data_IF_131780262560
#
_entry.id   IF_131780262560
#
_cell.length_a   1.000
_cell.length_b   1.000
_cell.length_c   1.000
_cell.angle_alpha   90.00
_cell.angle_beta   90.00
_cell.angle_gamma   90.00
#
_symmetry.space_group_name_H-M   'P 1'
#
loop_
_entity.id
_entity.type
_entity.pdbx_description
1 polymer ?
#
# COMPACT_ATOMS: atom_id res chain seq x y z
N UNK A 1 43.34 -64.86 10.63
CA UNK A 1 43.49 -63.17 10.89
C UNK A 1 42.51 -62.49 10.49
N UNK A 2 41.56 -62.11 11.07
CA UNK A 2 40.51 -61.29 10.85
C UNK A 2 40.64 -59.61 10.43
N UNK A 3 40.57 -59.04 9.52
CA UNK A 3 40.39 -57.76 9.43
C UNK A 3 39.35 -56.66 10.10
N UNK A 4 39.17 -56.37 11.49
CA UNK A 4 38.62 -55.46 11.65
C UNK A 4 38.33 -54.54 10.64
N UNK A 5 37.76 -53.98 9.85
CA UNK A 5 36.73 -52.39 9.59
C UNK A 5 36.26 -51.57 10.61
N UNK A 6 37.47 -51.05 10.76
CA UNK A 6 36.63 -49.61 12.17
C UNK A 6 35.97 -48.29 11.03
N UNK A 7 34.54 -48.16 10.76
CA UNK A 7 34.37 -47.38 10.36
C UNK A 7 33.53 -46.26 11.04
N UNK A 8 34.89 -45.12 11.33
CA UNK A 8 34.65 -43.95 11.85
C UNK A 8 33.69 -43.35 11.05
N UNK A 9 32.82 -42.90 11.32
CA UNK A 9 31.52 -41.81 10.67
C UNK A 9 32.08 -40.45 11.22
N UNK A 10 32.95 -39.62 10.40
CA UNK A 10 33.10 -38.37 11.50
C UNK A 10 32.39 -37.51 11.87
N UNK A 11 31.98 -37.11 12.96
CA UNK A 11 31.12 -35.96 13.45
C UNK A 11 31.51 -34.79 12.54
N UNK A 12 30.31 -34.18 11.86
CA UNK A 12 30.51 -32.69 11.25
C UNK A 12 29.91 -31.92 11.95
N UNK A 13 29.59 -31.51 12.94
CA UNK A 13 29.59 -30.47 13.73
C UNK A 13 28.39 -30.62 14.50
N UNK A 14 27.72 -29.50 14.95
CA UNK A 14 26.68 -29.90 15.97
C UNK A 14 25.78 -28.82 15.66
N UNK A 15 24.18 -28.76 15.93
CA UNK A 15 23.03 -28.17 15.56
C UNK A 15 22.07 -28.12 16.33
N UNK A 16 21.07 -26.74 16.39
CA UNK A 16 19.76 -27.18 17.43
C UNK A 16 18.50 -27.07 16.51
N UNK A 17 17.86 -28.41 16.79
CA UNK A 17 16.15 -29.02 16.78
C UNK A 17 15.37 -27.77 16.52
N UNK A 18 14.99 -27.31 15.29
CA UNK A 18 13.97 -25.95 15.81
C UNK A 18 12.52 -26.44 15.87
N UNK A 19 12.25 -27.49 15.44
CA UNK A 19 11.21 -28.19 15.74
C UNK A 19 10.72 -29.78 16.16
N UNK A 20 10.11 -29.57 16.99
CA UNK A 20 9.68 -30.74 17.57
C UNK A 20 9.79 -31.73 16.77
N UNK A 21 10.50 -33.26 17.04
CA UNK A 21 9.64 -34.88 16.57
C UNK A 21 9.62 -35.53 17.34
N UNK A 22 8.30 -36.74 16.72
CA UNK A 22 7.85 -37.68 17.41
C UNK A 22 8.35 -39.19 17.34
N UNK A 23 9.35 -39.52 16.56
CA UNK A 23 10.09 -40.38 16.53
C UNK A 23 11.60 -40.35 15.79
N UNK A 24 12.35 -40.52 16.46
CA UNK A 24 12.10 -40.28 18.02
C UNK A 24 11.55 -39.01 18.70
N UNK A 25 11.31 -39.07 19.73
CA UNK A 25 10.72 -38.04 20.60
C UNK A 25 12.28 -37.02 20.71
N UNK A 26 12.54 -35.61 20.39
CA UNK A 26 13.19 -34.64 20.39
C UNK A 26 12.42 -33.73 20.61
N UNK A 27 12.09 -32.77 21.41
CA UNK A 27 12.17 -31.51 21.57
C UNK A 27 12.99 -30.58 20.72
N UNK A 28 12.13 -29.41 20.26
CA UNK A 28 13.08 -28.41 19.80
C UNK A 28 13.78 -27.28 21.13
N UNK A 29 14.81 -27.20 20.29
CA UNK A 29 15.86 -26.78 21.25
C UNK A 29 16.73 -27.36 21.40
N UNK A 30 16.40 -28.68 21.18
CA UNK A 30 18.00 -30.29 21.47
C UNK A 30 18.74 -29.35 20.44
N UNK A 31 20.36 -29.60 21.17
CA UNK A 31 21.39 -29.53 20.60
C UNK A 31 22.07 -31.14 20.12
N UNK A 32 22.34 -31.06 18.95
CA UNK A 32 22.13 -32.42 18.46
C UNK A 32 23.17 -32.64 17.10
N UNK A 33 23.98 -33.66 17.46
CA UNK A 33 25.58 -34.02 16.93
C UNK A 33 25.00 -34.38 15.59
N UNK A 34 26.00 -33.72 14.46
CA UNK A 34 25.73 -33.96 13.34
C UNK A 34 26.67 -34.74 12.48
N UNK A 35 26.02 -35.65 12.04
CA UNK A 35 26.97 -36.58 10.84
C UNK A 35 27.17 -36.49 9.49
N UNK A 36 26.11 -36.03 8.62
CA UNK A 36 26.52 -36.04 7.98
C UNK A 36 25.30 -34.88 7.07
N UNK A 37 25.37 -34.12 6.07
CA UNK A 37 24.21 -33.42 4.95
C UNK A 37 24.49 -33.80 4.12
N UNK A 38 23.14 -34.37 3.25
CA UNK A 38 22.54 -34.99 1.82
C UNK A 38 22.26 -33.83 1.57
N UNK A 39 22.42 -32.49 0.55
CA UNK A 39 22.14 -31.52 -0.07
C UNK A 39 21.04 -32.26 -1.41
N UNK A 40 21.44 -33.55 -1.63
CA UNK A 40 20.63 -34.55 -2.86
C UNK A 40 19.10 -34.28 -1.78
N UNK A 41 18.94 -35.33 -0.86
CA UNK A 41 17.93 -35.61 0.22
C UNK A 41 17.25 -34.45 0.59
N UNK A 42 17.64 -33.74 0.63
CA UNK A 42 17.40 -32.86 1.70
C UNK A 42 17.46 -32.70 3.01
N UNK A 43 18.69 -33.61 3.56
CA UNK A 43 18.54 -33.85 4.96
C UNK A 43 19.81 -33.73 5.56
N UNK A 44 19.34 -33.59 6.95
CA UNK A 44 20.39 -34.02 7.97
C UNK A 44 20.81 -35.38 8.60
N UNK A 45 21.76 -36.10 8.96
CA UNK A 45 22.17 -37.23 9.87
C UNK A 45 22.00 -36.71 10.84
N UNK A 46 21.81 -37.00 11.82
CA UNK A 46 21.73 -36.37 13.62
C UNK A 46 21.81 -37.51 14.17
N UNK A 47 22.33 -37.67 15.64
CA UNK A 47 21.78 -38.31 16.22
C UNK A 47 21.59 -38.18 18.12
N UNK A 48 20.85 -38.46 18.41
CA UNK A 48 19.76 -38.21 19.72
C UNK A 48 20.25 -39.15 21.00
N UNK A 49 20.15 -38.50 22.25
CA UNK A 49 20.33 -40.17 23.21
C UNK A 49 18.59 -40.47 23.33
N UNK A 50 18.28 -42.05 23.50
CA UNK A 50 17.54 -42.63 23.74
C UNK A 50 16.72 -42.17 25.09
N UNK A 51 15.42 -41.58 25.37
CA UNK A 51 14.56 -41.26 26.39
C UNK A 51 15.02 -42.20 27.69
N UNK A 52 15.27 -43.52 27.30
CA UNK A 52 15.46 -44.63 28.57
C UNK A 52 17.29 -44.94 29.16
N UNK A 53 18.05 -44.05 28.25
CA UNK A 53 19.38 -43.43 28.82
C UNK A 53 20.27 -44.60 27.68
N UNK A 54 19.85 -44.97 26.68
CA UNK A 54 20.53 -45.92 25.65
C UNK A 54 21.17 -45.36 24.78
N UNK A 55 21.83 -46.42 23.42
CA UNK A 55 23.01 -46.40 22.73
C UNK A 55 22.16 -44.77 21.70
N UNK A 56 22.63 -43.76 21.24
CA UNK A 56 22.33 -42.81 20.30
C UNK A 56 22.02 -43.30 19.18
N UNK A 57 20.36 -42.95 18.73
CA UNK A 57 20.37 -43.54 17.62
C UNK A 57 20.38 -42.55 16.60
N UNK A 58 20.63 -42.97 15.38
CA UNK A 58 20.92 -42.15 14.16
C UNK A 58 19.55 -42.16 13.58
N UNK A 59 19.16 -40.92 12.77
CA UNK A 59 18.02 -40.48 11.94
C UNK A 59 17.79 -39.38 11.06
N UNK A 60 17.38 -39.20 10.36
CA UNK A 60 17.18 -38.18 9.07
C UNK A 60 16.47 -36.95 10.08
N UNK A 61 17.01 -36.13 9.55
CA UNK A 61 16.35 -34.66 9.96
C UNK A 61 15.90 -34.03 8.86
N UNK A 62 14.89 -33.41 7.88
CA UNK A 62 14.85 -32.15 7.06
C UNK A 62 15.94 -31.49 7.49
N UNK A 63 16.52 -30.50 6.39
CA UNK A 63 17.66 -29.80 6.53
C UNK A 63 17.03 -28.20 7.56
N UNK A 64 15.71 -27.82 7.13
CA UNK A 64 14.78 -26.72 7.62
C UNK A 64 14.42 -27.25 9.12
N UNK A 65 14.85 -28.08 9.50
CA UNK A 65 14.33 -28.79 11.30
C UNK A 65 15.43 -27.68 11.80
N UNK A 66 16.85 -27.89 11.42
CA UNK A 66 18.16 -27.80 12.08
C UNK A 66 18.88 -26.75 11.59
N UNK A 67 19.05 -25.45 12.48
CA UNK A 67 20.03 -25.25 12.69
C UNK A 67 21.34 -25.25 12.54
N UNK A 68 22.10 -24.87 12.33
CA UNK A 68 23.59 -25.58 11.85
C UNK A 68 24.86 -24.95 12.65
N UNK A 69 25.61 -25.16 13.67
CA UNK A 69 25.99 -23.76 14.30
C UNK A 69 27.52 -24.50 13.82
N UNK A 70 27.78 -25.89 13.67
CA UNK A 70 29.24 -26.30 13.59
C UNK A 70 30.29 -26.64 14.45
N UNK A 71 29.89 -26.11 15.76
CA UNK A 71 30.62 -26.22 17.16
C UNK A 71 29.57 -26.72 17.98
N UNK A 72 30.24 -27.30 19.19
CA UNK A 72 29.17 -27.63 20.35
C UNK A 72 28.84 -26.36 20.92
N UNK A 73 30.24 -25.43 21.34
CA UNK A 73 29.47 -24.05 22.31
C UNK A 73 28.99 -22.94 21.32
N UNK A 74 28.70 -23.05 20.13
CA UNK A 74 27.76 -22.49 19.02
C UNK A 74 26.57 -22.85 19.12
N UNK A 75 26.05 -24.00 19.01
CA UNK A 75 24.95 -24.70 19.39
C UNK A 75 24.28 -24.41 20.74
N UNK A 76 24.79 -24.32 21.53
CA UNK A 76 24.55 -24.44 23.08
C UNK A 76 24.18 -22.73 23.28
N UNK A 77 25.08 -22.08 22.83
CA UNK A 77 24.72 -21.16 22.63
C UNK A 77 23.38 -20.05 21.83
N UNK A 78 23.25 -21.02 20.66
CA UNK A 78 22.22 -20.95 20.05
C UNK A 78 20.63 -21.05 21.06
N UNK A 79 21.21 -22.49 21.31
CA UNK A 79 19.97 -23.20 22.06
C UNK A 79 19.56 -22.72 23.09
N UNK A 80 20.68 -21.57 24.04
CA UNK A 80 20.14 -20.84 24.71
C UNK A 80 19.44 -19.52 24.53
N UNK A 81 19.83 -18.79 23.43
CA UNK A 81 19.41 -17.92 23.00
C UNK A 81 17.91 -18.10 22.08
N UNK A 82 17.65 -19.18 21.91
CA UNK A 82 16.04 -19.96 21.44
C UNK A 82 15.29 -20.48 22.36
N UNK A 83 15.98 -20.42 23.31
CA UNK A 83 14.94 -21.13 24.64
C UNK A 83 13.98 -20.75 25.18
N UNK A 84 13.63 -18.88 24.82
CA UNK A 84 12.37 -18.81 24.81
C UNK A 84 10.91 -19.18 24.10
N UNK A 85 11.78 -19.69 22.93
CA UNK A 85 11.01 -20.01 21.59
C UNK A 85 11.20 -21.55 21.08
N UNK A 86 12.06 -22.62 21.84
CA UNK A 86 11.95 -23.43 21.98
C UNK A 86 10.65 -24.49 22.09
N UNK A 87 9.47 -24.06 23.05
CA UNK A 87 7.99 -24.88 23.12
C UNK A 87 7.33 -23.84 22.34
N UNK A 88 7.45 -22.67 21.20
CA UNK A 88 6.47 -21.62 21.05
C UNK A 88 6.11 -21.83 19.80
N UNK A 89 4.49 -21.90 19.78
CA UNK A 89 4.09 -22.49 18.11
C UNK A 89 3.16 -20.88 18.51
N UNK A 90 2.42 -20.88 16.92
CA UNK A 90 1.34 -20.49 16.49
C UNK A 90 0.30 -21.10 15.91
N UNK A 91 -0.59 -20.86 15.58
CA UNK A 91 -1.96 -21.57 14.73
C UNK A 91 -2.13 -20.14 14.38
N UNK A 92 -2.56 -20.09 12.85
CA UNK A 92 -3.15 -19.32 12.20
C UNK A 92 -5.09 -19.32 12.55
N UNK A 93 -5.18 -18.42 12.86
CA UNK A 93 -6.55 -18.20 13.15
C UNK A 93 -7.61 -17.57 12.16
N UNK A 94 -7.05 -17.14 11.13
CA UNK A 94 -7.35 -16.89 9.49
C UNK A 94 -7.05 -17.20 8.45
N UNK A 95 -7.86 -17.61 7.55
CA UNK A 95 -6.98 -17.69 6.08
C UNK A 95 -6.47 -16.88 5.41
N UNK A 96 -5.44 -17.81 4.99
CA UNK A 96 -4.79 -16.39 4.13
C UNK A 96 -3.60 -15.57 4.64
N UNK A 97 -3.27 -15.62 5.94
CA UNK A 97 -2.67 -14.67 6.58
C UNK A 97 -1.21 -15.25 5.85
N UNK A 98 -0.39 -13.39 5.87
CA UNK A 98 0.93 -14.08 4.76
C UNK A 98 2.11 -13.94 5.84
N UNK A 99 2.69 -14.37 5.14
CA UNK A 99 4.03 -14.07 5.71
C UNK A 99 5.22 -13.53 4.68
N UNK A 100 5.81 -12.62 5.86
CA UNK A 100 6.62 -11.52 4.58
C UNK A 100 8.37 -11.88 5.06
N UNK A 101 8.63 -11.15 4.14
CA UNK A 101 10.09 -11.12 3.73
C UNK A 101 10.81 -10.22 4.65
N UNK A 102 10.16 -9.03 5.56
CA UNK A 102 10.28 -8.21 6.06
C UNK A 102 9.36 -7.96 7.23
N UNK A 103 9.31 -7.78 8.71
CA UNK A 103 8.51 -7.23 9.45
C UNK A 103 7.54 -6.01 9.42
N UNK A 104 7.25 -5.67 7.75
CA UNK A 104 6.47 -4.25 7.43
C UNK A 104 5.27 -5.04 6.55
N UNK A 105 4.43 -4.38 6.47
CA UNK A 105 2.84 -5.03 5.90
C UNK A 105 3.54 -4.53 4.34
N UNK A 106 4.30 -3.70 4.05
CA UNK A 106 4.13 -3.58 2.64
C UNK A 106 5.20 -4.06 1.97
N UNK A 107 6.22 -5.57 2.80
CA UNK A 107 6.89 -6.26 2.26
C UNK A 107 6.45 -7.65 1.70
N UNK A 108 7.34 -8.13 0.70
CA UNK A 108 7.04 -8.82 0.19
C UNK A 108 6.53 -10.22 0.59
N UNK A 109 5.34 -10.76 0.42
CA UNK A 109 4.62 -12.06 0.97
C UNK A 109 5.51 -13.11 -0.15
N UNK A 110 5.89 -13.91 0.89
CA UNK A 110 6.79 -15.20 0.32
C UNK A 110 5.99 -16.71 0.82
N UNK A 111 4.93 -16.54 1.76
CA UNK A 111 4.34 -17.63 1.96
C UNK A 111 2.55 -17.01 2.10
N UNK A 112 1.54 -17.91 2.50
CA UNK A 112 0.13 -17.83 2.77
C UNK A 112 -0.38 -18.71 3.77
N UNK A 113 -0.58 -18.75 4.78
CA UNK A 113 -0.64 -19.17 6.05
C UNK A 113 -2.69 -19.86 5.55
N UNK A 114 -2.70 -20.83 5.39
CA UNK A 114 -4.43 -21.45 5.72
C UNK A 114 -4.62 -21.39 7.45
N UNK A 115 -5.92 -21.46 7.21
CA UNK A 115 -7.18 -21.51 8.30
C UNK A 115 -6.56 -23.02 8.91
N UNK A 116 -5.84 -22.82 10.48
CA UNK A 116 -5.53 -24.00 11.20
C UNK A 116 -4.34 -23.95 11.03
N UNK A 117 -3.55 -23.81 10.11
CA UNK A 117 -2.19 -24.07 10.08
C UNK A 117 -1.39 -23.64 11.38
N UNK A 118 -0.43 -24.75 11.40
CA UNK A 118 0.73 -24.40 12.61
C UNK A 118 1.81 -24.03 11.87
N UNK A 119 2.41 -22.94 12.92
CA UNK A 119 3.48 -22.82 12.23
C UNK A 119 4.94 -22.57 14.02
N UNK A 120 5.59 -22.81 13.29
CA UNK A 120 6.95 -23.26 14.99
C UNK A 120 7.48 -20.92 14.76
N UNK A 121 7.26 -20.32 16.26
CA UNK A 121 7.80 -19.37 16.59
C UNK A 121 9.55 -19.33 16.45
N UNK A 122 10.38 -18.93 15.82
CA UNK A 122 11.86 -18.85 16.22
C UNK A 122 12.14 -17.20 16.48
N UNK A 123 11.21 -16.34 17.12
CA UNK A 123 11.79 -15.24 17.26
C UNK A 123 10.93 -13.84 16.80
N UNK A 124 11.14 -12.80 17.81
CA UNK A 124 10.55 -11.76 17.62
C UNK A 124 11.14 -11.02 16.98
N UNK A 125 10.83 -10.05 16.08
CA UNK A 125 11.18 -8.58 14.97
C UNK A 125 10.34 -7.35 15.55
N UNK A 126 11.82 -6.26 15.34
CA UNK A 126 10.74 -4.93 15.73
C UNK A 126 10.55 -4.21 14.28
N UNK A 127 9.40 -4.00 14.33
CA UNK A 127 8.86 -3.86 12.72
C UNK A 127 7.80 -2.55 12.83
N UNK A 128 7.07 -2.61 11.49
CA UNK A 128 5.92 -0.86 11.77
C UNK A 128 5.18 -1.76 12.23
N UNK A 129 4.14 -1.07 13.27
CA UNK A 129 2.93 -1.71 13.65
C UNK A 129 1.89 -1.71 12.83
N UNK A 130 1.09 -3.17 12.45
CA UNK A 130 0.23 -2.84 11.48
C UNK A 130 -1.00 -1.48 11.98
N UNK A 131 -1.40 -1.08 10.94
CA UNK A 131 -1.83 0.15 11.83
C UNK A 131 -3.81 -0.30 11.68
N UNK A 132 -4.61 0.53 12.28
CA UNK A 132 -6.02 0.29 11.99
C UNK A 132 -6.42 1.72 12.33
N UNK A 133 -6.39 2.49 11.05
CA UNK A 133 -6.57 4.21 11.16
C UNK A 133 -5.64 4.97 11.92
N UNK A 134 -5.53 5.40 12.64
CA UNK A 134 -4.90 6.13 13.26
C UNK A 134 -4.19 5.53 14.99
N UNK A 135 -4.41 3.95 15.10
CA UNK A 135 -4.13 3.63 16.43
C UNK A 135 -3.52 2.40 15.53
N UNK A 136 -2.39 1.48 16.47
CA UNK A 136 -1.38 0.60 16.08
C UNK A 136 -2.25 -0.74 16.74
N UNK A 137 -2.54 -1.55 15.73
CA UNK A 137 -3.04 -2.94 16.37
C UNK A 137 -2.20 -3.75 17.04
N UNK A 138 -2.96 -4.60 18.31
CA UNK A 138 -2.31 -4.67 19.43
C UNK A 138 -1.70 -6.45 18.88
N UNK A 139 -0.65 -6.09 18.92
CA UNK A 139 0.42 -7.36 18.24
C UNK A 139 1.92 -7.10 18.32
N UNK A 140 2.74 -8.08 17.61
CA UNK A 140 4.19 -8.00 17.71
C UNK A 140 4.24 -8.88 16.36
N UNK A 141 5.85 -8.56 15.49
CA UNK A 141 5.74 -9.27 14.36
C UNK A 141 7.14 -10.55 15.13
N UNK A 142 6.27 -11.51 14.86
CA UNK A 142 6.91 -13.08 14.89
C UNK A 142 7.71 -13.16 13.67
N UNK A 143 8.64 -13.72 13.82
CA UNK A 143 9.75 -14.67 13.00
C UNK A 143 9.00 -16.20 12.82
N UNK A 144 8.25 -16.52 11.94
CA UNK A 144 7.88 -17.59 11.70
C UNK A 144 8.73 -18.81 11.17
N UNK A 145 8.59 -19.81 11.18
CA UNK A 145 8.87 -20.96 10.34
C UNK A 145 7.90 -21.87 9.94
N UNK A 146 7.49 -22.85 9.09
CA UNK A 146 6.22 -22.98 8.15
C UNK A 146 6.73 -24.67 8.66
N UNK A 147 5.85 -25.96 8.79
CA UNK A 147 5.92 -27.27 8.77
C UNK A 147 6.77 -27.85 7.18
N UNK A 148 6.41 -27.01 5.97
CA UNK A 148 6.91 -27.06 5.19
C UNK A 148 8.99 -26.54 4.49
N UNK A 149 9.03 -25.33 5.84
CA UNK A 149 10.04 -24.99 5.88
C UNK A 149 10.62 -23.51 5.26
N UNK A 150 9.38 -22.81 5.16
CA UNK A 150 9.49 -21.36 4.32
C UNK A 150 9.82 -21.07 6.00
N UNK A 151 10.58 -19.53 5.84
CA UNK A 151 10.69 -18.74 7.44
C UNK A 151 10.40 -17.10 6.94
N UNK A 152 9.83 -16.39 7.50
CA UNK A 152 9.41 -14.57 7.41
C UNK A 152 9.04 -14.09 8.45
N UNK A 153 8.25 -13.42 8.24
CA UNK A 153 7.87 -12.49 9.43
C UNK A 153 5.83 -12.55 9.31
N UNK A 154 5.35 -12.60 10.54
CA UNK A 154 3.90 -13.13 10.76
C UNK A 154 3.61 -11.73 11.73
N UNK A 155 2.51 -11.27 11.46
CA UNK A 155 1.79 -10.08 12.46
C UNK A 155 1.18 -10.95 13.78
N UNK A 156 1.54 -10.86 15.00
CA UNK A 156 0.46 -12.02 16.21
C UNK A 156 -1.05 -11.66 16.18
N UNK A 157 -1.44 -10.55 15.48
CA UNK A 157 -3.02 -10.31 15.47
C UNK A 157 -3.49 -11.25 15.49
N UNK A 158 -3.52 -12.03 14.50
CA UNK A 158 -4.11 -13.16 13.76
C UNK A 158 -3.34 -14.61 14.23
N UNK A 159 -2.61 -14.53 14.92
CA UNK A 159 -1.81 -16.10 15.67
C UNK A 159 -2.62 -16.46 16.95
N UNK A 160 -2.81 -17.51 17.14
CA UNK A 160 -3.19 -17.70 18.22
C UNK A 160 -2.00 -18.81 18.89
N UNK A 161 -1.08 -18.31 19.68
CA UNK A 161 0.02 -18.62 20.06
C UNK A 161 0.04 -19.78 21.56
N UNK A 162 0.40 -20.59 21.19
CA UNK A 162 0.46 -21.75 22.10
C UNK A 162 1.87 -22.50 22.61
N UNK A 163 2.11 -23.01 23.98
CA UNK A 163 2.88 -23.83 24.22
C UNK A 163 3.11 -25.11 24.04
N UNK A 164 3.98 -25.93 23.73
CA UNK A 164 4.15 -27.69 23.39
C UNK A 164 5.08 -27.78 24.18
N UNK A 165 4.42 -29.09 25.26
CA UNK A 165 5.49 -29.75 26.31
C UNK A 165 5.98 -30.65 25.51
N UNK A 166 7.27 -31.44 25.97
CA UNK A 166 7.39 -32.13 25.75
C UNK A 166 7.30 -33.27 25.54
N UNK A 167 7.08 -34.38 24.35
CA UNK A 167 6.48 -35.32 23.75
C UNK A 167 5.18 -35.60 23.74
N UNK A 168 4.22 -33.72 23.50
CA UNK A 168 3.07 -33.81 22.97
C UNK A 168 3.35 -33.81 21.07
N UNK A 169 2.50 -34.47 20.64
CA UNK A 169 2.64 -34.66 18.91
C UNK A 169 1.89 -32.80 18.85
N UNK A 170 2.41 -32.57 17.93
CA UNK A 170 1.87 -31.18 17.25
C UNK A 170 1.07 -32.24 16.32
N UNK A 171 -0.88 -31.76 16.93
CA UNK A 171 -1.68 -32.10 16.03
C UNK A 171 -1.45 -31.52 14.77
N UNK A 172 -1.40 -32.79 14.17
CA UNK A 172 -1.39 -32.35 12.38
C UNK A 172 -2.48 -31.57 12.14
N UNK A 173 -2.27 -30.24 11.07
CA UNK A 173 -3.38 -29.93 10.81
C UNK A 173 -4.65 -30.70 11.01
N UNK A 174 -5.44 -30.76 11.51
CA UNK A 174 -6.72 -31.19 10.70
C UNK A 174 -7.25 -30.72 9.44
N UNK A 175 -6.92 -31.51 8.10
CA UNK A 175 -7.06 -31.08 7.31
C UNK A 175 -8.27 -30.55 6.75
N UNK A 176 -8.12 -29.26 7.30
CA UNK A 176 -9.19 -28.37 6.41
C UNK A 176 -9.43 -28.53 5.09
N UNK A 177 -10.02 -29.12 4.56
CA UNK A 177 -10.84 -29.36 3.16
C UNK A 177 -10.52 -28.00 2.35
N UNK A 178 -9.52 -28.16 1.56
CA UNK A 178 -9.22 -26.68 1.20
C UNK A 178 -10.39 -25.60 0.65
N UNK A 179 -10.68 -24.82 1.24
CA UNK A 179 -11.40 -24.20 0.69
C UNK A 179 -11.52 -23.64 -0.48
N UNK A 180 -12.14 -24.10 -1.83
CA UNK A 180 -12.07 -23.99 -3.03
C UNK A 180 -11.73 -22.37 -3.01
N UNK A 181 -10.26 -21.95 -3.29
CA UNK A 181 -9.84 -20.34 -3.61
C UNK A 181 -10.96 -20.10 -4.42
N UNK A 182 -11.88 -18.88 -3.98
CA UNK A 182 -12.78 -18.37 -5.05
C UNK A 182 -12.03 -17.07 -5.72
N UNK A 183 -11.90 -17.42 -6.98
CA UNK A 183 -10.66 -16.78 -7.93
C UNK A 183 -11.32 -15.16 -8.00
N UNK A 184 -12.82 -14.91 -7.77
CA UNK A 184 -13.88 -13.68 -8.02
C UNK A 184 -13.06 -12.96 -6.46
N UNK A 185 -13.53 -13.66 -5.48
CA UNK A 185 -12.54 -13.26 -3.99
C UNK A 185 -10.99 -12.75 -4.11
N UNK A 186 -10.62 -13.30 -4.70
CA UNK A 186 -8.62 -13.16 -4.58
C UNK A 186 -9.10 -12.01 -5.29
N UNK A 187 -9.26 -11.91 -6.90
CA UNK A 187 -9.71 -10.45 -7.64
C UNK A 187 -9.72 -9.14 -6.74
N UNK A 188 -10.89 -9.10 -5.75
CA UNK A 188 -11.27 -7.81 -4.77
C UNK A 188 -10.35 -7.96 -4.04
N UNK A 189 -9.65 -8.61 -3.29
CA UNK A 189 -7.87 -8.52 -2.95
C UNK A 189 -7.18 -8.31 -3.40
N UNK A 190 -6.79 -8.65 -4.48
CA UNK A 190 -5.62 -8.21 -5.46
C UNK A 190 -5.27 -7.05 -6.35
N UNK A 191 -6.68 -6.67 -6.54
CA UNK A 191 -6.99 -5.38 -7.15
C UNK A 191 -7.26 -3.84 -6.28
N UNK A 192 -6.67 -2.80 -6.46
CA UNK A 192 -6.67 -1.52 -6.62
C UNK A 192 -7.89 -1.12 -6.96
N UNK A 193 -8.86 -0.06 -5.76
CA UNK A 193 -10.79 -0.31 -6.49
C UNK A 193 -10.74 0.91 -6.07
N UNK A 194 -10.57 1.66 -7.07
CA UNK A 194 -10.34 3.66 -6.92
C UNK A 194 -11.45 4.08 -7.11
N UNK A 195 -12.79 5.17 -6.99
CA UNK A 195 -13.99 5.68 -6.73
C UNK A 195 -14.18 5.80 -8.51
N UNK A 196 -14.93 5.53 -8.72
CA UNK A 196 -16.01 5.34 -10.17
C UNK A 196 -15.64 7.08 -11.10
N UNK A 197 -15.45 7.57 -10.29
CA UNK A 197 -15.34 9.22 -10.92
C UNK A 197 -13.86 9.29 -11.93
N UNK A 198 -12.67 8.49 -10.96
CA UNK A 198 -11.76 8.41 -11.45
C UNK A 198 -11.96 8.14 -12.95
N UNK A 199 -12.09 6.99 -13.78
CA UNK A 199 -12.89 6.67 -14.75
C UNK A 199 -13.10 7.71 -15.70
N UNK A 200 -13.82 8.77 -15.29
CA UNK A 200 -14.80 9.60 -16.01
C UNK A 200 -13.31 10.84 -16.41
N UNK A 201 -12.92 10.56 -15.79
CA UNK A 201 -11.45 11.94 -15.72
C UNK A 201 -10.26 11.21 -16.47
N UNK A 202 -10.45 9.91 -17.05
CA UNK A 202 -8.94 9.47 -17.02
C UNK A 202 -9.81 9.16 -19.02
N UNK A 203 -11.03 8.84 -19.01
CA UNK A 203 -11.36 8.33 -20.19
C UNK A 203 -11.58 9.97 -20.96
N UNK A 204 -11.95 11.24 -20.68
CA UNK A 204 -12.10 12.39 -20.69
C UNK A 204 -10.53 13.36 -20.79
N UNK A 205 -9.46 12.39 -20.11
CA UNK A 205 -7.91 13.06 -20.28
C UNK A 205 -8.09 14.59 -19.48
N UNK A 206 -9.02 14.90 -18.26
CA UNK A 206 -9.25 15.81 -17.91
C UNK A 206 -8.63 15.56 -16.61
N UNK A 207 -8.28 14.92 -15.76
CA UNK A 207 -7.88 15.13 -14.21
C UNK A 207 -8.01 15.96 -13.31
N UNK A 208 -8.65 16.15 -12.72
CA UNK A 208 -8.50 17.21 -11.47
C UNK A 208 -7.84 16.52 -10.30
N UNK A 209 -6.71 17.39 -10.11
CA UNK A 209 -5.76 16.64 -9.00
C UNK A 209 -6.30 17.25 -7.18
N UNK A 210 -7.30 17.77 -7.55
CA UNK A 210 -8.02 18.18 -6.63
C UNK A 210 -9.04 16.85 -5.84
N UNK A 211 -9.43 16.45 -6.57
CA UNK A 211 -10.41 15.18 -7.02
C UNK A 211 -10.30 13.94 -7.79
N UNK A 212 -8.54 13.73 -7.23
CA UNK A 212 -8.00 12.81 -7.91
C UNK A 212 -7.03 12.52 -6.76
N UNK A 213 -7.21 11.34 -5.87
CA UNK A 213 -5.89 11.19 -4.87
C UNK A 213 -5.54 9.50 -5.12
N UNK A 214 -4.52 9.02 -4.71
CA UNK A 214 -4.04 7.80 -4.82
C UNK A 214 -4.52 7.44 -3.42
N UNK A 215 -4.47 7.96 -2.28
CA UNK A 215 -5.40 7.47 -0.99
C UNK A 215 -6.88 7.25 -1.46
N UNK A 216 -7.45 7.42 -2.28
CA UNK A 216 -9.19 7.12 -1.93
C UNK A 216 -9.05 5.77 -2.63
N UNK A 217 -10.01 4.90 -2.22
CA UNK A 217 -10.36 3.69 -3.08
C UNK A 217 -11.43 3.29 -1.95
N UNK A 218 -11.53 1.37 -2.00
CA UNK A 218 -11.80 0.60 -1.10
C UNK A 218 -10.75 -0.32 -0.98
N UNK A 219 -10.13 -0.38 0.08
CA UNK A 219 -9.24 -1.33 0.99
C UNK A 219 -9.73 -2.69 1.45
N UNK A 220 -10.03 -3.38 0.82
CA UNK A 220 -10.48 -4.82 1.83
C UNK A 220 -9.25 -5.34 2.78
N UNK A 221 -8.30 -5.35 3.14
CA UNK A 221 -7.64 -5.65 4.38
C UNK A 221 -8.04 -7.04 4.33
N UNK A 222 -7.49 -7.74 3.92
CA UNK A 222 -7.26 -9.58 3.93
C UNK A 222 -6.31 -9.67 4.91
N UNK A 223 -5.28 -8.76 5.04
CA UNK A 223 -4.35 -9.10 6.11
C UNK A 223 -4.38 -8.86 7.01
N UNK A 224 -5.21 -7.43 7.65
CA UNK A 224 -5.49 -6.75 8.78
C UNK A 224 -6.36 -7.06 9.69
N UNK A 225 -7.60 -7.75 8.42
CA UNK A 225 -9.22 -7.90 8.86
C UNK A 225 -9.81 -6.83 9.22
N UNK A 226 -9.17 -5.24 8.71
CA UNK A 226 -9.74 -4.44 8.37
C UNK A 226 -10.22 -3.83 7.10
N UNK A 227 -11.62 -3.65 6.56
CA UNK A 227 -12.14 -3.22 5.53
C UNK A 227 -12.30 -1.42 5.98
N UNK A 228 -11.40 -0.53 4.88
CA UNK A 228 -11.48 0.44 4.66
C UNK A 228 -11.95 1.29 3.85
N UNK A 229 -12.73 2.44 3.52
CA UNK A 229 -13.82 3.05 2.78
C UNK A 229 -12.69 4.58 2.70
N UNK A 230 -12.10 5.32 1.81
CA UNK A 230 -11.43 6.34 2.22
C UNK A 230 -12.09 6.90 0.42
N UNK A 231 -12.97 8.12 0.81
CA UNK A 231 -12.96 9.43 -0.41
C UNK A 231 -13.15 10.74 0.17
N UNK A 232 -12.88 11.54 -0.69
CA UNK A 232 -12.59 12.72 -0.06
C UNK A 232 -13.29 13.27 0.85
N UNK A 233 -14.03 13.42 1.39
CA UNK A 233 -15.01 13.62 2.14
C UNK A 233 -15.61 12.52 3.60
N UNK A 234 -14.91 11.52 3.91
CA UNK A 234 -15.54 10.34 4.11
C UNK A 234 -14.54 9.08 4.38
N UNK A 235 -14.10 8.94 5.59
CA UNK A 235 -13.09 8.04 6.27
C UNK A 235 -13.97 7.02 6.84
N UNK A 236 -13.74 5.68 6.93
CA UNK A 236 -14.80 4.65 7.27
C UNK A 236 -13.62 3.54 7.53
N UNK A 237 -13.36 2.82 8.46
CA UNK A 237 -12.56 1.73 9.05
C UNK A 237 -12.99 0.86 9.98
N UNK A 238 -13.66 -0.44 9.62
CA UNK A 238 -14.20 -1.78 10.32
C UNK A 238 -13.15 -2.92 10.20
N UNK A 239 -13.18 -3.15 11.45
CA UNK A 239 -12.62 -4.96 12.21
C UNK A 239 -13.70 -6.13 11.22
N UNK A 240 -13.47 -6.97 10.67
CA UNK A 240 -14.15 -8.04 10.58
C UNK A 240 -13.27 -9.60 10.94
N UNK A 241 -13.98 -10.22 11.14
CA UNK A 241 -13.42 -11.67 11.10
C UNK A 241 -13.55 -12.90 10.29
N UNK A 242 -13.96 -12.64 9.49
CA UNK A 242 -14.04 -13.36 7.93
C UNK A 242 -14.64 -12.63 6.67
N UNK A 243 -14.75 -13.05 5.95
CA UNK A 243 -15.32 -13.10 4.37
C UNK A 243 -16.13 -14.29 3.90
N UNK A 244 -17.51 -13.94 4.19
CA UNK A 244 -18.01 -15.27 3.65
C UNK A 244 -19.28 -14.75 2.43
N UNK A 245 -19.15 -15.61 1.62
CA UNK A 245 -20.07 -15.39 0.57
C UNK A 245 -21.64 -15.69 0.55
N UNK A 246 -22.02 -14.35 0.24
CA UNK A 246 -24.06 -14.32 0.41
C UNK A 246 -24.48 -14.85 -1.11
N UNK A 247 -23.75 -14.26 -1.86
CA UNK A 247 -24.42 -14.91 -3.68
C UNK A 247 -23.75 -14.80 -4.51
N UNK A 248 -23.57 -15.51 -5.80
CA UNK A 248 -22.57 -14.97 -6.89
C UNK A 248 -22.47 -13.28 -6.83
N UNK A 249 -20.81 -13.85 -6.67
CA UNK A 249 -20.39 -12.31 -7.22
C UNK A 249 -20.53 -11.26 -5.43
N UNK A 250 -20.85 -11.70 -4.91
CA UNK A 250 -21.09 -10.90 -3.32
C UNK A 250 -20.76 -11.53 -2.30
N UNK A 251 -20.34 -10.85 -1.23
CA UNK A 251 -19.31 -11.24 -0.15
C UNK A 251 -19.53 -10.37 0.53
N UNK A 252 -20.10 -10.70 2.15
CA UNK A 252 -20.46 -9.81 3.37
C UNK A 252 -18.82 -10.05 4.36
N UNK A 253 -18.26 -8.61 4.43
CA UNK A 253 -17.12 -9.03 5.71
C UNK A 253 -18.03 -9.17 6.96
N UNK A 254 -17.84 -10.09 7.52
CA UNK A 254 -18.39 -10.72 9.01
C UNK A 254 -17.77 -9.74 9.87
N UNK A 255 -18.49 -9.31 11.12
CA UNK A 255 -18.61 -8.59 12.04
C UNK A 255 -18.65 -6.87 11.64
N UNK A 256 -18.62 -6.50 10.18
CA UNK A 256 -18.47 -5.53 9.40
C UNK A 256 -20.14 -5.63 8.84
N UNK A 257 -20.27 -3.84 8.98
CA UNK A 257 -21.43 -3.40 7.66
C UNK A 257 -21.51 -2.97 6.76
N UNK A 258 -20.20 -4.21 6.25
CA UNK A 258 -19.52 -3.85 4.74
C UNK A 258 -20.05 -5.30 4.01
N UNK A 259 -19.89 -5.31 2.85
CA UNK A 259 -20.40 -5.96 1.67
C UNK A 259 -20.06 -5.39 0.42
N UNK A 260 -19.70 -6.32 -0.44
CA UNK A 260 -19.20 -6.17 -1.76
C UNK A 260 -19.90 -7.16 -2.99
N UNK A 261 -19.32 -6.20 -3.95
CA UNK A 261 -20.47 -7.11 -4.92
C UNK A 261 -19.93 -6.87 -5.98
N UNK A 262 -19.50 -7.34 -7.22
CA UNK A 262 -18.39 -7.55 -8.09
C UNK A 262 -19.58 -7.45 -9.24
N UNK A 263 -19.64 -6.09 -9.72
CA UNK A 263 -20.65 -5.99 -11.32
C UNK A 263 -19.60 -6.87 -12.52
N UNK A 264 -18.66 -6.61 -12.09
CA UNK A 264 -17.77 -6.72 -13.72
C UNK A 264 -15.73 -7.36 -12.53
N UNK A 265 -15.01 -7.99 -13.59
CA UNK A 265 -13.99 -7.35 -12.86
C UNK A 265 -12.88 -6.30 -13.25
N UNK A 266 -13.67 -5.51 -13.54
CA UNK A 266 -13.22 -3.92 -13.43
C UNK A 266 -14.24 -3.19 -12.35
N UNK A 267 -15.40 -3.56 -11.84
CA UNK A 267 -16.23 -2.65 -11.38
C UNK A 267 -16.86 -3.40 -9.91
N UNK A 268 -16.68 -2.79 -9.04
CA UNK A 268 -17.23 -3.36 -7.49
C UNK A 268 -18.11 -2.21 -7.28
N UNK A 269 -19.34 -2.96 -6.78
CA UNK A 269 -19.94 -2.21 -5.28
C UNK A 269 -19.73 -2.18 -4.25
N UNK A 270 -19.56 -1.33 -3.29
CA UNK A 270 -19.32 -1.48 -2.18
C UNK A 270 -20.47 -0.88 -1.21
N UNK A 271 -21.38 -1.67 -0.85
CA UNK A 271 -22.74 -1.18 0.86
C UNK A 271 -21.68 -1.01 2.09
N UNK A 272 -22.18 0.07 2.78
CA UNK A 272 -21.75 0.51 3.92
C UNK A 272 -23.08 0.91 4.72
N UNK A 273 -22.29 1.54 5.72
CA UNK A 273 -22.89 2.41 7.08
C UNK A 273 -22.48 3.51 7.01
N UNK A 274 -22.86 5.11 6.65
CA UNK A 274 -22.31 5.71 7.31
C UNK A 274 -22.10 6.12 8.34
N UNK A 275 -21.82 7.36 9.41
CA UNK A 275 -21.83 7.99 10.42
C UNK A 275 -22.99 8.22 11.26
N UNK A 276 -24.14 8.74 10.36
CA UNK A 276 -25.73 8.40 10.87
C UNK A 276 -26.39 7.73 10.52
N UNK A 277 -25.47 6.30 10.52
CA UNK A 277 -26.58 4.86 10.80
C UNK A 277 -27.05 5.07 9.55
N UNK A 278 -27.27 5.77 8.28
CA UNK A 278 -27.82 5.38 7.09
C UNK A 278 -27.00 4.38 6.15
N UNK A 279 -27.86 3.36 5.42
CA UNK A 279 -27.15 2.56 5.04
C UNK A 279 -26.52 2.95 3.09
N UNK A 280 -25.65 3.08 2.68
CA UNK A 280 -25.02 3.68 1.73
C UNK A 280 -24.28 2.69 0.53
N UNK A 281 -24.35 3.31 -0.54
CA UNK A 281 -23.10 2.61 -1.72
C UNK A 281 -22.28 3.34 -2.47
N UNK A 282 -20.98 3.08 -2.65
CA UNK A 282 -20.17 3.43 -2.94
C UNK A 282 -20.07 2.63 -5.10
N UNK A 283 -19.40 2.71 -6.04
CA UNK A 283 -19.12 2.19 -6.86
C UNK A 283 -17.57 2.32 -7.00
N UNK A 284 -16.56 1.36 -7.03
CA UNK A 284 -15.54 1.34 -7.44
C UNK A 284 -14.87 0.52 -8.49
N UNK A 285 -13.43 0.96 -9.01
CA UNK A 285 -13.12 0.74 -10.35
C UNK A 285 -11.49 0.26 -10.14
N UNK A 286 -11.20 -1.03 -11.06
CA UNK A 286 -9.88 -1.28 -11.26
C UNK A 286 -9.36 -0.20 -12.74
N UNK A 287 -8.27 0.32 -12.36
CA UNK A 287 -8.01 1.45 -13.53
C UNK A 287 -7.21 0.75 -13.96
N UNK A 288 -6.59 1.28 -15.51
CA UNK A 288 -5.82 0.56 -16.05
C UNK A 288 -4.21 0.55 -16.15
N UNK A 289 -3.59 1.59 -15.30
CA UNK A 289 -2.49 1.94 -14.96
C UNK A 289 -2.84 2.49 -13.49
N UNK A 290 -1.73 2.91 -12.55
CA UNK A 290 -1.63 3.08 -11.12
C UNK A 290 -2.05 4.67 -10.99
N UNK A 291 -2.71 4.57 -10.29
CA UNK A 291 -3.20 6.12 -9.97
C UNK A 291 -2.22 7.35 -9.57
N UNK A 292 -1.06 6.77 -9.38
CA UNK A 292 0.35 7.75 -9.04
C UNK A 292 0.89 8.10 -10.29
N UNK A 293 0.61 6.89 -11.67
CA UNK A 293 1.44 7.51 -13.02
C UNK A 293 0.34 8.71 -13.61
N UNK A 294 -1.14 8.37 -12.71
CA UNK A 294 -2.02 9.22 -13.51
C UNK A 294 -1.98 10.91 -12.99
N UNK A 295 -1.55 11.09 -11.64
CA UNK A 295 -1.08 12.15 -10.92
C UNK A 295 0.25 12.63 -11.28
N UNK A 296 1.00 11.25 -11.48
CA UNK A 296 3.01 12.25 -12.03
C UNK A 296 2.42 12.70 -14.08
N UNK A 297 2.03 12.06 -14.65
CA UNK A 297 1.38 12.66 -15.86
C UNK A 297 0.95 14.13 -15.81
N UNK A 298 -0.22 13.98 -14.93
CA UNK A 298 -1.08 15.56 -15.04
C UNK A 298 -0.69 16.61 -14.05
N UNK A 299 0.58 16.56 -13.28
CA UNK A 299 1.53 17.71 -12.77
C UNK A 299 2.09 17.65 -14.01
N UNK A 300 3.22 16.68 -14.15
CA UNK A 300 4.29 17.59 -15.80
C UNK A 300 3.68 18.07 -16.42
N UNK A 301 2.37 17.99 -17.15
CA UNK A 301 1.29 18.66 -18.11
C UNK A 301 1.38 20.00 -17.10
N UNK A 302 0.74 20.19 -16.22
CA UNK A 302 0.69 21.35 -15.74
C UNK A 302 2.21 22.22 -15.34
N UNK A 303 2.98 21.78 -15.26
CA UNK A 303 4.54 22.02 -15.15
C UNK A 303 5.35 22.57 -16.28
N UNK A 304 5.25 21.54 -17.28
CA UNK A 304 5.12 21.77 -18.79
C UNK A 304 4.69 23.28 -19.45
N UNK A 305 3.02 23.51 -19.14
CA UNK A 305 2.46 24.83 -19.76
C UNK A 305 2.57 25.83 -18.61
N UNK A 306 3.28 25.37 -17.06
CA UNK A 306 3.99 26.72 -16.71
C UNK A 306 5.07 27.38 -17.12
N UNK A 307 5.94 26.47 -17.46
CA UNK A 307 7.35 26.74 -18.11
C UNK A 307 7.63 27.29 -19.25
N UNK A 308 6.28 26.60 -19.75
CA UNK A 308 6.27 27.52 -20.94
C UNK A 308 5.70 29.24 -21.23
N UNK A 309 5.13 29.44 -20.16
CA UNK A 309 4.69 31.06 -19.80
C UNK A 309 6.25 32.21 -19.05
N UNK A 310 7.04 30.47 -18.31
CA UNK A 310 7.93 31.56 -17.62
C UNK A 310 9.18 31.66 -18.48
N UNK A 311 8.78 30.49 -19.64
CA UNK A 311 9.99 30.71 -20.52
C UNK A 311 10.01 32.45 -21.57
N UNK A 312 9.21 32.48 -21.71
CA UNK A 312 8.54 33.84 -22.51
C UNK A 312 9.19 34.96 -21.46
N UNK A 313 9.12 35.39 -19.96
CA UNK A 313 9.41 36.10 -19.36
C UNK A 313 9.37 35.71 -17.73
N UNK A 314 10.21 36.07 -16.88
CA UNK A 314 9.43 35.82 -15.84
C UNK A 314 9.02 36.80 -15.38
N UNK A 315 8.82 38.49 -15.95
CA UNK A 315 8.23 39.51 -15.13
C UNK A 315 7.51 39.84 -16.83
N UNK A 316 5.84 40.43 -16.73
CA UNK A 316 5.53 40.95 -17.77
C UNK A 316 4.93 42.27 -17.58
N UNK A 317 5.33 43.46 -18.34
CA UNK A 317 4.37 44.54 -17.60
C UNK A 317 3.36 45.09 -18.54
N UNK A 318 2.43 45.77 -18.05
CA UNK A 318 1.18 46.48 -18.93
C UNK A 318 1.01 47.67 -18.67
N UNK A 319 0.73 49.18 -19.03
CA UNK A 319 0.65 50.15 -19.45
C UNK A 319 -0.16 50.68 -18.01
N UNK A 320 -1.64 49.83 -18.50
CA UNK A 320 -2.99 49.83 -18.07
C UNK A 320 -3.33 48.71 -16.28
N UNK A 321 -2.39 47.68 -16.62
CA UNK A 321 -2.62 46.50 -15.77
C UNK A 321 -1.16 46.23 -14.86
N UNK A 322 -0.09 46.77 -15.24
CA UNK A 322 0.57 47.26 -14.08
C UNK A 322 1.97 46.12 -14.28
N UNK A 323 2.63 45.63 -13.11
CA UNK A 323 3.52 44.36 -13.47
C UNK A 323 2.98 42.68 -13.06
N UNK A 324 3.00 42.17 -13.55
CA UNK A 324 2.80 40.62 -13.10
C UNK A 324 4.10 39.53 -13.34
N UNK A 325 4.62 39.14 -12.55
CA UNK A 325 6.05 38.53 -12.27
C UNK A 325 5.29 36.75 -11.45
N UNK A 326 5.91 36.16 -11.74
CA UNK A 326 6.38 34.49 -11.76
C UNK A 326 7.38 34.44 -11.12
N UNK A 327 7.82 33.54 -10.26
CA UNK A 327 8.44 32.85 -9.86
C UNK A 327 8.91 31.21 -10.27
N UNK A 328 10.12 30.56 -10.01
CA UNK A 328 10.11 29.05 -10.78
C UNK A 328 9.04 28.35 -10.12
N UNK A 329 8.77 28.15 -8.61
CA UNK A 329 7.90 27.79 -8.11
C UNK A 329 6.62 27.76 -8.32
N UNK A 330 5.81 28.18 -9.04
CA UNK A 330 4.39 28.74 -9.67
C UNK A 330 3.84 29.69 -8.18
N UNK A 331 4.76 30.59 -8.16
CA UNK A 331 4.11 31.90 -7.41
C UNK A 331 4.09 33.12 -8.20
N UNK A 332 2.81 33.69 -7.42
CA UNK A 332 3.20 35.36 -8.78
C UNK A 332 3.29 36.60 -7.71
N UNK A 333 3.73 37.46 -8.34
CA UNK A 333 3.24 38.70 -7.47
C UNK A 333 2.80 39.69 -8.53
N UNK A 334 1.68 40.33 -8.26
CA UNK A 334 0.99 41.72 -9.03
C UNK A 334 1.08 42.94 -8.92
N UNK A 335 1.43 43.93 -9.47
CA UNK A 335 1.22 45.18 -8.78
C UNK A 335 0.82 46.08 -9.63
N UNK A 336 0.19 46.99 -9.61
CA UNK A 336 -0.70 48.07 -10.13
C UNK A 336 -2.28 47.09 -11.08
N UNK A 337 -2.68 46.63 -10.29
CA UNK A 337 -3.81 45.78 -10.95
C UNK A 337 -5.51 46.61 -9.99
N UNK A 338 -5.37 47.68 -9.59
CA UNK A 338 -6.27 48.19 -9.46
C UNK A 338 -7.55 48.48 -9.87
N UNK A 339 -7.44 48.40 -11.36
CA UNK A 339 -8.60 48.43 -12.21
C UNK A 339 -8.67 47.23 -12.36
N UNK A 340 -8.91 46.22 -12.18
CA UNK A 340 -9.44 44.99 -12.21
C UNK A 340 -10.08 44.72 -10.60
N UNK A 341 -10.28 45.54 -9.87
CA UNK A 341 -10.76 45.55 -8.26
C UNK A 341 -11.78 46.36 -8.52
N UNK A 342 -13.19 46.03 -7.49
CA UNK A 342 -13.53 44.37 -7.32
C UNK A 342 -13.89 43.35 -8.18
N UNK A 343 -14.42 43.86 -9.60
CA UNK A 343 -14.90 43.08 -10.88
C UNK A 343 -14.46 41.91 -11.46
N UNK A 344 -13.25 41.86 -10.92
CA UNK A 344 -12.25 40.74 -11.70
C UNK A 344 -11.32 39.91 -10.33
N UNK A 345 -10.56 40.79 -10.23
CA UNK A 345 -10.01 40.34 -8.43
C UNK A 345 -10.58 40.99 -7.02
N UNK A 346 -10.79 40.15 -6.07
CA UNK A 346 -11.72 40.54 -4.93
C UNK A 346 -11.17 41.46 -4.44
N UNK A 347 -11.79 42.60 -3.35
CA UNK A 347 -11.21 43.66 -2.58
C UNK A 347 -9.93 43.25 -1.92
N UNK A 348 -9.92 42.06 -0.87
CA UNK A 348 -9.26 41.64 0.14
C UNK A 348 -8.25 40.97 -0.69
N UNK A 349 -7.48 40.57 -1.87
CA UNK A 349 -6.91 39.86 -2.56
C UNK A 349 -5.40 41.17 -1.99
N UNK A 350 -4.33 40.80 -2.22
CA UNK A 350 -3.07 41.08 -2.17
C UNK A 350 -2.32 40.75 -3.20
N UNK A 351 -1.18 41.37 -3.60
CA UNK A 351 -1.22 41.20 -4.83
C UNK A 351 0.11 40.06 -5.31
N UNK A 352 -0.10 38.99 -4.22
CA UNK A 352 0.66 37.77 -4.07
C UNK A 352 0.07 36.72 -4.11
N UNK A 353 0.23 35.87 -4.76
CA UNK A 353 -0.42 34.40 -4.41
C UNK A 353 0.36 33.26 -5.43
N UNK A 354 -0.56 32.29 -5.65
CA UNK A 354 0.09 30.72 -6.46
C UNK A 354 -0.88 31.09 -7.91
N UNK A 355 -0.10 30.87 -8.69
CA UNK A 355 -0.33 30.58 -9.89
C UNK A 355 -0.67 28.71 -10.28
N UNK A 356 -1.59 28.37 -11.00
CA UNK A 356 -1.72 26.81 -11.31
C UNK A 356 -2.31 26.56 -13.04
N UNK A 357 -2.30 25.80 -13.82
CA UNK A 357 -2.67 25.43 -14.91
C UNK A 357 -3.42 24.43 -14.75
N UNK A 358 -4.45 24.20 -13.74
CA UNK A 358 -5.54 23.10 -13.76
C UNK A 358 -6.73 23.09 -14.15
N UNK A 359 -6.91 23.99 -15.29
CA UNK A 359 -8.22 23.98 -16.40
C UNK A 359 -7.68 23.74 -18.26
N UNK A 360 -8.73 22.93 -17.88
CA UNK A 360 -8.89 22.36 -19.56
C UNK A 360 -9.74 23.31 -20.14
N UNK A 361 -9.00 23.28 -21.47
CA UNK A 361 -10.26 24.43 -22.83
C UNK A 361 -11.15 22.66 -23.28
N UNK A 362 -12.28 23.75 -23.92
CA UNK A 362 -12.75 22.73 -25.05
C UNK A 362 -11.50 22.82 -26.06
N UNK A 363 -12.66 22.14 -27.18
CA UNK A 363 -12.24 22.12 -28.50
C UNK A 363 -11.85 23.73 -29.19
N UNK A 364 -13.11 24.06 -29.47
CA UNK A 364 -13.06 25.45 -29.91
C UNK A 364 -11.87 26.56 -28.73
N UNK A 365 -11.69 26.19 -27.56
CA UNK A 365 -11.12 27.41 -27.05
C UNK A 365 -9.79 27.28 -27.42
N UNK A 366 -9.60 25.96 -27.48
CA UNK A 366 -8.23 25.33 -27.86
C UNK A 366 -7.64 25.89 -29.24
N UNK A 367 -8.44 26.20 -29.88
CA UNK A 367 -7.99 27.08 -31.06
C UNK A 367 -7.09 28.05 -30.94
N UNK A 368 -7.56 28.92 -30.26
CA UNK A 368 -7.42 30.16 -29.86
C UNK A 368 -6.57 30.52 -28.74
N UNK A 369 -6.63 29.80 -27.96
CA UNK A 369 -6.10 29.99 -26.46
C UNK A 369 -4.83 28.78 -26.25
N UNK A 370 -4.02 29.22 -26.11
CA UNK A 370 -2.74 28.19 -25.35
C UNK A 370 -3.28 27.36 -24.40
N UNK A 371 -4.16 27.92 -23.17
CA UNK A 371 -4.45 27.05 -21.84
C UNK A 371 -5.03 28.49 -20.95
N UNK A 372 -5.49 27.47 -19.86
CA UNK A 372 -5.78 28.63 -19.04
C UNK A 372 -5.48 28.61 -17.61
N UNK A 373 -4.79 30.27 -17.21
CA UNK A 373 -4.43 30.37 -16.02
C UNK A 373 -5.34 30.78 -14.57
N UNK A 374 -4.89 29.97 -13.60
CA UNK A 374 -5.69 30.35 -12.27
C UNK A 374 -5.06 30.66 -11.31
N UNK A 375 -4.83 31.75 -10.96
CA UNK A 375 -4.17 32.82 -10.05
C UNK A 375 -5.17 32.68 -8.35
N UNK A 376 -4.55 32.23 -7.81
CA UNK A 376 -5.28 32.01 -6.05
C UNK A 376 -4.29 33.34 -5.00
N UNK A 377 -5.00 33.87 -5.11
CA UNK A 377 -4.61 35.40 -4.37
C UNK A 377 -4.51 35.00 -2.70
N UNK A 378 -3.30 35.94 -2.63
CA UNK A 378 -3.41 35.82 -1.04
C UNK A 378 -4.46 36.83 -0.02
N UNK A 379 -4.86 36.20 0.86
CA UNK A 379 -4.88 35.24 1.69
C UNK A 379 -5.72 34.19 0.95
N UNK A 380 -5.51 32.91 0.63
CA UNK A 380 -6.12 31.88 -0.02
C UNK A 380 -7.49 31.41 0.09
N UNK A 381 -7.28 31.72 1.64
CA UNK A 381 -8.79 31.35 1.66
C UNK A 381 -10.43 32.55 2.03
N UNK A 382 -9.84 33.56 1.54
CA UNK A 382 -10.62 34.42 1.30
C UNK A 382 -11.29 34.55 -0.21
N UNK A 383 -10.78 34.21 -1.18
CA UNK A 383 -10.63 34.34 -2.60
C UNK A 383 -10.90 32.97 -3.28
N UNK A 384 -11.71 32.74 -3.74
CA UNK A 384 -11.71 31.55 -4.88
C UNK A 384 -10.46 32.25 -6.06
N UNK A 385 -10.06 31.23 -7.12
CA UNK A 385 -9.14 31.54 -7.86
C UNK A 385 -9.47 32.35 -8.95
N UNK A 386 -8.61 33.34 -9.21
CA UNK A 386 -9.49 33.96 -10.83
C UNK A 386 -8.69 33.51 -11.91
N UNK A 387 -9.71 33.21 -12.94
CA UNK A 387 -9.25 32.44 -14.17
C UNK A 387 -8.74 32.97 -14.91
N UNK A 388 -8.07 32.94 -16.08
CA UNK A 388 -7.79 33.75 -17.42
C UNK A 388 -7.48 32.56 -17.96
N UNK A 389 -7.93 32.87 -19.03
CA UNK A 389 -7.56 31.97 -20.85
C UNK A 389 -5.75 33.18 -21.12
N UNK A 390 -5.27 32.12 -21.74
CA UNK A 390 -4.36 32.98 -21.90
C UNK A 390 -3.90 32.81 -23.49
N UNK A 391 -2.94 33.18 -24.28
CA UNK A 391 -2.03 32.96 -25.39
C UNK A 391 -0.29 33.57 -25.29
N UNK A 392 0.27 33.08 -25.69
CA UNK A 392 1.72 33.33 -25.47
C UNK A 392 1.98 34.07 -27.06
N UNK A 393 2.27 35.27 -26.99
CA UNK A 393 2.98 35.72 -28.59
C UNK A 393 4.21 36.12 -28.28
N UNK A 394 4.48 36.50 -29.54
CA UNK A 394 5.98 36.71 -29.51
C UNK A 394 6.91 37.61 -28.66
N UNK A 395 6.18 38.65 -28.22
CA UNK A 395 6.23 39.67 -27.08
C UNK A 395 5.27 39.81 -26.34
N UNK A 396 4.52 38.58 -25.96
CA UNK A 396 4.54 39.08 -24.10
C UNK A 396 2.97 37.96 -24.18
N UNK A 397 2.57 38.08 -23.01
CA UNK A 397 1.13 37.35 -22.45
C UNK A 397 -0.12 38.01 -22.68
N UNK A 398 -1.12 37.48 -23.78
CA UNK A 398 -2.02 37.69 -23.28
C UNK A 398 -2.90 37.14 -22.55
N UNK A 399 -3.64 37.34 -21.50
CA UNK A 399 -5.17 36.91 -20.47
C UNK A 399 -6.71 37.49 -21.06
N UNK A 400 -7.31 36.59 -21.03
CA UNK A 400 -8.84 36.77 -21.04
C UNK A 400 -9.45 36.57 -19.82
N UNK A 401 -9.74 37.46 -19.34
CA UNK A 401 -10.64 37.13 -17.97
C UNK A 401 -11.54 35.84 -18.32
N UNK A 402 -11.81 34.75 -17.19
CA UNK A 402 -12.84 33.49 -17.48
C UNK A 402 -13.63 33.58 -16.32
N UNK A 403 -14.75 34.08 -16.63
CA UNK A 403 -15.95 34.10 -15.13
C UNK A 403 -15.90 32.53 -14.71
N UNK A 404 -16.26 32.14 -13.65
CA UNK A 404 -17.05 31.05 -13.37
C UNK A 404 -17.94 30.28 -13.97
N UNK A 405 -18.99 31.64 -14.70
CA UNK A 405 -20.00 30.78 -15.54
C UNK A 405 -19.60 30.38 -16.70
N UNK A 406 -18.42 30.75 -17.11
CA UNK A 406 -17.50 29.79 -18.38
C UNK A 406 -17.13 28.47 -18.21
N UNK A 407 -17.39 28.06 -16.85
CA UNK A 407 -16.70 26.65 -15.93
C UNK A 407 -18.03 25.30 -16.55
N UNK A 408 -17.23 24.25 -16.46
CA UNK A 408 -17.89 23.44 -16.26
C UNK A 408 -17.01 22.22 -15.56
N UNK A 409 -17.00 22.21 -14.18
CA UNK A 409 -15.94 22.00 -13.82
C UNK A 409 -14.49 22.05 -13.48
N UNK A 410 -13.49 21.36 -14.14
CA UNK A 410 -12.45 21.84 -14.75
C UNK A 410 -12.21 22.44 -15.86
N UNK A 411 -13.70 22.37 -17.25
CA UNK A 411 -13.23 22.43 -18.27
C UNK A 411 -13.66 23.98 -18.53
N UNK A 412 -12.94 24.98 -19.00
CA UNK A 412 -13.27 26.14 -19.68
C UNK A 412 -14.13 25.93 -20.89
N UNK A 413 -15.80 26.29 -21.17
CA UNK A 413 -16.11 25.54 -22.08
C UNK A 413 -16.75 26.79 -22.99
N UNK A 414 -16.69 27.89 -22.60
CA UNK A 414 -16.50 29.33 -23.64
C UNK A 414 -15.48 30.35 -22.84
N UNK A 415 -15.76 31.41 -24.19
CA UNK A 415 -15.48 32.87 -23.59
C UNK A 415 -16.52 33.55 -22.27
N UNK A 416 -16.12 34.64 -21.89
CA UNK A 416 -17.09 35.35 -20.97
C UNK A 416 -17.73 35.83 -22.12
N UNK A 417 -18.73 36.69 -21.99
CA UNK A 417 -19.87 37.37 -22.76
C UNK A 417 -19.67 38.70 -22.94
N UNK A 418 -18.75 39.28 -21.84
CA UNK A 418 -18.14 40.57 -22.37
C UNK A 418 -16.24 40.53 -21.88
N UNK A 419 -15.41 39.78 -22.57
CA UNK A 419 -13.92 39.35 -22.55
C UNK A 419 -13.46 41.08 -22.10
N UNK A 420 -12.94 40.86 -21.07
CA UNK A 420 -11.62 41.31 -20.30
C UNK A 420 -10.68 41.04 -20.58
N UNK A 421 -9.54 41.66 -21.68
CA UNK A 421 -8.79 41.35 -22.44
C UNK A 421 -7.39 42.45 -22.07
N UNK A 422 -6.55 41.58 -21.08
CA UNK A 422 -5.28 42.24 -20.82
C UNK A 422 -3.96 41.55 -21.48
N UNK A 423 -3.21 42.48 -22.05
CA UNK A 423 -2.30 42.22 -22.63
C UNK A 423 -0.66 42.76 -21.73
N UNK A 424 0.36 42.10 -21.65
CA UNK A 424 1.49 42.46 -21.01
C UNK A 424 2.65 41.95 -22.02
N UNK A 425 3.16 43.24 -22.13
CA UNK A 425 4.69 42.59 -22.64
C UNK A 425 5.07 41.73 -21.79
N UNK A 426 6.44 41.32 -22.18
CA UNK A 426 7.55 40.38 -21.53
C UNK A 426 8.87 41.19 -21.07
N UNK A 427 8.89 41.77 -19.97
CA UNK A 427 10.20 42.28 -20.16
C UNK A 427 11.23 41.22 -20.27
N UNK A 428 12.40 41.73 -21.39
CA UNK A 428 13.97 41.75 -21.52
C UNK A 428 14.95 41.62 -19.83
N UNK A 429 15.05 40.15 -19.73
CA UNK A 429 16.17 39.92 -18.47
C UNK A 429 17.12 41.24 -18.75
#
# INVERSE_FOLDING_TARGET
>A
MLLALSSCSRLLGYGVLLWSIDDPSVAAGTVLPVHIRSNINGVWVVSAEDEAGGKARRFELPIWKLEFAGSRGKAEAYSEAFSEFASAYAEAVQDGLPIRAEPDNNANRNYRLKLGQVVKVIGRAKGNPAMSGDSPLPGEWLKVLTDDGQIGYCFSYRLRLFRQERGSPVAAPAAAESAEADPKLDLIFSTAWHPEVYKEMIDTKRIDLERFSASWGFFPGQDTGIVRISLPKLELSYPYSAVAPVRDRTWLFEGSRVQASLRSDTVLSVQYIDAGGAQRSAVFVALPSSAEDFIARETERRDSLFRSIFRLGPIFRSENYGTLAFTSEGGFAWTGYDILVPSIIPSASKGTGRASLRLFLSDDLATAYSGALSLSFDPAEISSPVNFLYTLEPGGLRLEYLPPSSLEGVLAQRRGPSPTVIFFSSAER
#
